data_IF_557826763138
#
_entry.id   IF_557826763138
#
_cell.length_a   1.000
_cell.length_b   1.000
_cell.length_c   1.000
_cell.angle_alpha   90.00
_cell.angle_beta   90.00
_cell.angle_gamma   90.00
#
_symmetry.space_group_name_H-M   'P 1'
#
loop_
_entity.id
_entity.type
_entity.pdbx_description
1 polymer ?
#
# COMPACT_ATOMS: atom_id res chain seq x y z
N UNK A 1 19.52 -7.28 11.46
CA UNK A 1 20.00 -6.68 12.22
C UNK A 1 21.45 -5.29 12.05
N UNK A 2 21.05 -4.16 12.13
CA UNK A 2 22.07 -3.21 11.76
C UNK A 2 22.98 -3.28 12.70
N UNK A 3 24.45 -3.28 12.55
CA UNK A 3 25.32 -3.55 13.46
C UNK A 3 25.84 -2.08 14.22
N UNK A 4 26.01 -2.20 15.34
CA UNK A 4 26.53 -0.78 16.31
C UNK A 4 27.91 -0.17 15.53
N UNK A 5 28.43 -0.88 15.25
CA UNK A 5 30.01 -0.63 14.86
C UNK A 5 29.75 0.43 13.62
N UNK A 6 27.90 0.38 12.97
CA UNK A 6 28.61 2.02 11.74
C UNK A 6 28.79 2.99 12.68
N UNK A 7 28.22 3.32 13.74
CA UNK A 7 28.57 4.46 14.32
C UNK A 7 30.14 5.01 14.21
N UNK A 8 30.96 4.30 14.05
CA UNK A 8 32.34 4.73 13.88
C UNK A 8 32.61 5.26 12.64
N UNK A 9 31.89 5.27 11.25
CA UNK A 9 31.60 5.82 10.23
C UNK A 9 30.95 7.10 9.95
N UNK A 10 32.46 7.96 11.08
CA UNK A 10 32.26 9.64 11.45
C UNK A 10 31.94 10.07 9.88
N UNK A 11 32.64 10.01 8.55
CA UNK A 11 32.08 10.71 7.79
C UNK A 11 31.05 10.33 6.45
N UNK A 12 30.64 9.43 6.86
CA UNK A 12 29.40 8.60 6.28
C UNK A 12 28.24 9.97 6.15
N UNK A 13 28.18 9.94 4.44
CA UNK A 13 26.94 10.90 3.79
C UNK A 13 25.40 10.67 3.73
N UNK A 14 25.58 9.21 2.76
CA UNK A 14 24.58 8.33 2.76
C UNK A 14 24.50 6.92 2.90
N UNK A 15 23.26 6.17 3.44
CA UNK A 15 23.51 4.86 4.12
C UNK A 15 21.99 4.90 4.22
N UNK A 16 22.01 4.25 2.63
CA UNK A 16 20.71 3.20 2.48
C UNK A 16 21.03 2.23 2.53
N UNK A 17 19.93 1.29 3.43
CA UNK A 17 19.54 0.12 3.67
C UNK A 17 18.46 -0.61 3.30
N UNK A 18 17.89 0.52 2.23
CA UNK A 18 16.04 0.30 2.19
C UNK A 18 16.23 -1.10 1.74
N UNK A 19 14.64 -2.14 1.41
CA UNK A 19 14.58 -3.17 0.61
C UNK A 19 15.24 -4.67 0.89
N UNK A 20 15.42 -4.55 2.36
CA UNK A 20 16.63 -5.49 2.83
C UNK A 20 15.34 -6.23 3.69
N UNK A 21 16.42 -7.52 4.14
CA UNK A 21 15.44 -8.34 5.68
C UNK A 21 16.32 -7.93 6.73
N UNK A 22 16.54 -6.56 7.05
CA UNK A 22 16.89 -6.40 8.63
C UNK A 22 16.19 -6.52 9.46
N UNK A 23 16.10 -7.67 10.85
CA UNK A 23 15.65 -7.17 11.62
C UNK A 23 16.16 -6.73 13.19
N UNK A 24 15.18 -6.88 14.22
CA UNK A 24 16.07 -6.38 15.32
C UNK A 24 15.79 -5.38 15.48
N UNK A 25 16.20 -3.89 16.87
CA UNK A 25 16.46 -2.75 16.76
C UNK A 25 17.18 -2.26 16.10
N UNK A 26 17.15 -0.67 15.73
CA UNK A 26 18.34 0.14 15.21
C UNK A 26 19.15 0.48 16.71
N UNK A 27 20.37 0.49 16.68
CA UNK A 27 20.91 0.40 17.65
C UNK A 27 21.12 2.04 17.51
N UNK A 28 20.96 2.69 18.93
CA UNK A 28 21.17 4.02 19.69
C UNK A 28 22.35 4.97 18.83
N UNK A 29 23.26 4.44 18.64
CA UNK A 29 24.52 5.03 18.68
C UNK A 29 24.83 5.44 17.14
N UNK A 30 23.71 5.05 16.11
CA UNK A 30 23.97 5.69 14.88
C UNK A 30 23.16 7.07 14.81
N UNK A 31 23.00 7.60 16.27
CA UNK A 31 22.45 9.40 16.16
C UNK A 31 23.74 10.04 16.13
N UNK A 32 25.20 9.36 16.49
CA UNK A 32 26.57 9.78 16.35
C UNK A 32 26.43 9.83 14.59
N UNK A 33 26.30 9.51 13.83
CA UNK A 33 26.64 9.48 12.30
C UNK A 33 25.35 11.40 12.36
N UNK A 34 26.77 12.24 12.45
CA UNK A 34 26.22 14.06 12.18
C UNK A 34 26.02 14.27 10.80
N UNK A 35 27.14 13.57 9.91
CA UNK A 35 27.18 14.13 8.89
C UNK A 35 26.62 13.44 7.38
N UNK A 36 25.60 12.74 7.85
CA UNK A 36 24.42 11.80 7.08
C UNK A 36 23.71 13.00 6.54
N UNK A 37 23.36 12.93 4.99
CA UNK A 37 22.20 13.64 4.70
C UNK A 37 21.32 12.62 4.02
N UNK A 38 21.74 11.17 3.59
CA UNK A 38 20.71 10.07 2.90
C UNK A 38 21.25 9.07 4.05
N UNK A 39 19.62 8.66 4.54
CA UNK A 39 19.03 7.81 5.45
C UNK A 39 18.02 7.45 4.79
N UNK A 40 18.36 5.63 4.72
CA UNK A 40 16.96 5.29 4.86
C UNK A 40 16.86 3.76 4.90
N UNK A 41 16.01 3.13 6.33
CA UNK A 41 15.93 1.90 6.18
C UNK A 41 14.49 1.01 5.76
N UNK A 42 13.70 1.73 4.86
CA UNK A 42 12.63 1.39 4.36
C UNK A 42 12.47 -0.01 4.14
N UNK A 43 11.56 -0.65 4.05
CA UNK A 43 10.76 -1.71 3.76
C UNK A 43 11.78 -3.13 4.11
N UNK A 44 12.16 -2.63 5.51
CA UNK A 44 12.69 -3.99 6.16
C UNK A 44 12.11 -4.65 7.08
N UNK A 45 12.15 -5.57 8.39
CA UNK A 45 11.97 -5.92 9.69
C UNK A 45 12.01 -5.18 10.63
N UNK A 46 12.49 -4.45 10.97
CA UNK A 46 13.21 -3.76 11.89
C UNK A 46 11.71 -3.48 13.17
N UNK A 47 12.66 -3.38 14.46
CA UNK A 47 11.12 -3.23 15.87
C UNK A 47 11.72 -2.57 17.04
N UNK A 48 11.33 -1.79 17.37
CA UNK A 48 11.03 -0.94 18.68
C UNK A 48 10.99 0.61 18.03
N UNK A 49 11.69 1.09 19.43
CA UNK A 49 11.75 2.86 19.27
C UNK A 49 13.21 3.13 18.05
N UNK A 50 12.70 3.89 17.26
CA UNK A 50 13.18 4.62 16.58
C UNK A 50 14.31 5.72 17.50
N UNK A 51 15.88 5.74 17.31
CA UNK A 51 16.85 6.08 18.01
C UNK A 51 16.69 7.62 18.45
N UNK A 52 16.91 8.30 19.43
CA UNK A 52 16.65 9.75 19.43
C UNK A 52 16.69 10.48 18.64
N UNK A 53 15.02 11.48 18.27
CA UNK A 53 15.05 12.27 17.36
C UNK A 53 15.87 13.42 17.03
N UNK A 54 17.09 13.42 17.28
CA UNK A 54 17.95 14.65 17.21
C UNK A 54 18.90 14.74 16.13
N UNK A 55 19.35 16.03 16.44
CA UNK A 55 20.57 16.81 15.15
C UNK A 55 20.15 15.91 14.01
N UNK A 56 21.25 15.30 12.98
CA UNK A 56 20.72 14.70 11.57
C UNK A 56 19.49 13.96 11.72
N UNK A 57 19.46 12.91 12.50
CA UNK A 57 18.04 11.90 12.58
C UNK A 57 16.86 12.61 12.77
N UNK A 58 17.00 13.59 12.95
CA UNK A 58 15.89 14.90 13.01
C UNK A 58 15.14 15.62 11.59
N UNK A 59 16.25 15.29 10.71
CA UNK A 59 15.54 15.80 9.33
C UNK A 59 15.44 14.93 8.14
N UNK A 60 15.33 13.46 8.67
CA UNK A 60 14.72 12.08 7.71
C UNK A 60 13.37 12.23 8.32
N UNK A 61 12.47 12.04 7.13
CA UNK A 61 11.03 11.75 7.18
C UNK A 61 10.70 10.97 7.25
N UNK A 62 9.31 10.16 7.29
CA UNK A 62 8.56 9.05 7.80
C UNK A 62 8.72 8.10 6.42
N UNK A 63 9.26 8.66 5.20
CA UNK A 63 9.68 7.39 3.81
C UNK A 63 11.03 6.83 4.99
N UNK A 64 11.38 7.38 5.38
CA UNK A 64 12.95 7.09 5.41
C UNK A 64 13.03 5.57 6.43
N UNK A 65 11.73 5.55 7.14
CA UNK A 65 11.67 4.29 8.08
C UNK A 65 10.39 3.75 7.49
N UNK A 66 9.84 4.00 6.67
CA UNK A 66 8.26 3.14 5.88
C UNK A 66 8.55 1.73 6.01
N UNK A 67 7.25 0.69 5.78
CA UNK A 67 7.56 -0.57 5.67
C UNK A 67 8.21 -0.88 6.69
N UNK A 68 8.51 -0.83 8.04
CA UNK A 68 8.85 -1.39 8.87
C UNK A 68 7.74 -1.72 9.91
N UNK A 69 6.78 -2.68 9.84
CA UNK A 69 5.95 -2.67 10.80
C UNK A 69 5.63 -2.61 12.23
N UNK A 70 6.82 -2.91 12.90
CA UNK A 70 7.04 -2.73 14.43
C UNK A 70 7.85 -1.72 14.64
N UNK A 71 7.98 -0.60 13.95
CA UNK A 71 9.02 0.14 14.47
C UNK A 71 8.02 1.85 14.54
N UNK A 72 8.24 2.01 16.08
CA UNK A 72 8.19 3.36 16.12
C UNK A 72 8.93 4.43 16.79
N UNK A 73 8.45 5.55 17.28
CA UNK A 73 8.76 6.57 17.75
C UNK A 73 9.64 7.43 16.37
N UNK A 74 9.10 8.84 16.76
CA UNK A 74 9.04 10.21 15.73
C UNK A 74 10.27 9.83 14.74
N UNK A 75 9.92 10.37 13.37
CA UNK A 75 9.12 10.41 12.75
C UNK A 75 7.30 9.92 12.93
N UNK A 76 7.32 8.57 13.10
CA UNK A 76 6.29 7.64 12.92
C UNK A 76 5.87 7.98 14.35
N UNK A 77 4.42 7.20 14.75
CA UNK A 77 3.64 7.11 15.79
C UNK A 77 4.19 6.38 16.79
N UNK A 78 4.45 8.19 18.29
CA UNK A 78 5.10 7.65 19.35
C UNK A 78 4.74 6.50 19.95
N UNK A 79 5.94 5.02 20.24
CA UNK A 79 5.52 4.15 21.00
C UNK A 79 4.29 4.53 22.23
N UNK A 80 3.97 3.28 22.32
CA UNK A 80 2.64 3.40 23.63
C UNK A 80 3.49 2.30 24.44
N UNK A 81 4.01 3.44 25.62
CA UNK A 81 4.44 2.47 26.68
C UNK A 81 3.27 2.10 27.10
N UNK A 82 3.13 1.28 28.13
CA UNK A 82 2.04 1.36 29.07
C UNK A 82 1.70 1.24 30.27
N UNK A 83 3.29 2.93 30.39
CA UNK A 83 2.84 3.73 31.34
C UNK A 83 1.93 5.13 31.46
N UNK A 84 1.48 5.10 30.38
CA UNK A 84 0.56 6.61 29.92
C UNK A 84 -0.58 6.27 29.34
N UNK A 85 -1.57 6.11 30.41
CA UNK A 85 -3.02 5.75 30.14
C UNK A 85 -3.57 7.20 29.98
N UNK A 86 -3.93 7.83 28.75
CA UNK A 86 -5.06 8.87 28.32
C UNK A 86 -6.61 8.27 28.55
N UNK A 87 -6.96 7.66 29.39
CA UNK A 87 -8.44 7.68 28.93
C UNK A 87 -9.22 8.40 28.10
N UNK A 88 -9.87 7.94 27.39
CA UNK A 88 -10.78 8.73 26.09
C UNK A 88 -9.93 9.36 25.08
N UNK A 89 -10.73 8.81 23.62
CA UNK A 89 -11.69 8.85 22.99
C UNK A 89 -12.47 8.39 21.99
N UNK A 90 -13.71 7.53 21.79
CA UNK A 90 -13.74 7.75 20.00
C UNK A 90 -13.99 9.04 19.50
N UNK A 91 -13.01 9.12 18.63
CA UNK A 91 -12.68 10.57 17.67
C UNK A 91 -12.67 9.98 16.62
N UNK A 92 -13.38 9.94 15.88
CA UNK A 92 -13.32 10.45 14.10
C UNK A 92 -12.77 11.53 13.99
N UNK A 93 -11.98 11.55 13.02
CA UNK A 93 -11.28 13.16 12.36
C UNK A 93 -9.72 12.51 12.30
N UNK A 94 -9.18 12.26 11.03
CA UNK A 94 -9.17 12.66 9.23
C UNK A 94 -8.44 13.83 9.71
N UNK A 95 -6.70 13.16 8.84
CA UNK A 95 -5.98 14.23 7.93
C UNK A 95 -4.92 13.31 7.53
N UNK A 96 -4.96 12.78 6.46
CA UNK A 96 -4.78 11.81 5.47
C UNK A 96 -4.54 13.07 4.28
N UNK A 97 -3.45 14.10 4.08
CA UNK A 97 -3.27 14.28 2.41
C UNK A 97 -3.03 13.12 1.30
N UNK A 98 -3.07 11.83 1.69
CA UNK A 98 -2.85 10.91 0.60
C UNK A 98 -4.07 10.29 0.29
N UNK A 99 -4.93 10.69 -0.68
CA UNK A 99 -6.31 10.29 -1.21
C UNK A 99 -6.06 8.61 -0.79
N UNK A 100 -6.95 8.23 0.39
CA UNK A 100 -6.83 7.14 0.65
C UNK A 100 -6.97 6.51 0.13
N UNK A 101 -5.98 5.26 -0.33
CA UNK A 101 -6.46 3.97 -1.31
C UNK A 101 -7.51 3.27 -1.27
N UNK A 102 -7.59 2.98 0.25
CA UNK A 102 -8.91 1.93 0.83
C UNK A 102 -9.99 2.99 0.69
N UNK A 103 -9.97 4.39 0.45
CA UNK A 103 -11.43 5.08 0.24
C UNK A 103 -11.48 5.03 -1.02
N UNK A 104 -10.47 5.24 -1.81
CA UNK A 104 -10.41 5.06 -3.49
C UNK A 104 -11.46 3.16 -3.92
N UNK A 105 -10.73 2.34 -3.39
CA UNK A 105 -11.58 1.19 -3.64
C UNK A 105 -12.97 0.90 -3.17
N UNK A 106 -13.33 1.00 -2.20
CA UNK A 106 -14.43 1.42 -1.42
C UNK A 106 -15.15 2.03 -2.38
N UNK A 107 -14.85 3.30 -3.00
CA UNK A 107 -16.01 3.99 -3.28
C UNK A 107 -16.48 3.66 -5.02
N UNK A 108 -14.93 2.71 -5.16
CA UNK A 108 -15.19 2.15 -6.65
C UNK A 108 -16.09 1.10 -6.35
N UNK A 109 -15.90 0.39 -5.81
CA UNK A 109 -16.81 -0.93 -5.32
C UNK A 109 -18.55 -0.66 -5.15
N UNK A 110 -18.33 0.43 -4.23
CA UNK A 110 -20.29 0.62 -3.88
C UNK A 110 -20.67 1.43 -5.23
N UNK A 111 -20.02 2.30 -6.02
CA UNK A 111 -20.27 2.57 -7.32
C UNK A 111 -20.63 1.54 -8.57
N UNK A 112 -19.54 0.37 -8.33
CA UNK A 112 -19.85 -1.01 -9.30
C UNK A 112 -21.22 -1.22 -8.95
N UNK A 113 -21.05 -1.77 -7.46
CA UNK A 113 -22.54 -2.33 -6.84
C UNK A 113 -23.66 -1.75 -7.51
N UNK A 114 -24.25 -0.33 -7.15
CA UNK A 114 -25.09 0.30 -7.28
C UNK A 114 -25.49 0.34 -9.26
N UNK A 115 -24.27 -0.04 -9.73
CA UNK A 115 -24.65 0.38 -11.10
C UNK A 115 -25.21 -1.42 -11.48
N UNK A 116 -24.97 -2.73 -11.10
CA UNK A 116 -25.54 -3.66 -11.18
C UNK A 116 -26.90 -4.15 -11.01
N UNK A 117 -26.91 -3.46 -9.80
CA UNK A 117 -28.12 -3.49 -9.05
C UNK A 117 -29.34 -2.60 -10.18
N UNK A 118 -29.06 -1.43 -10.73
CA UNK A 118 -29.84 -0.81 -11.66
C UNK A 118 -30.29 -1.66 -12.53
N UNK A 119 -29.27 -2.60 -13.55
CA UNK A 119 -29.13 -2.99 -14.77
C UNK A 119 -29.94 -4.25 -13.90
N UNK A 120 -29.92 -4.96 -12.93
CA UNK A 120 -30.72 -5.72 -12.06
C UNK A 120 -32.41 -5.34 -12.28
N UNK A 121 -32.49 -4.41 -11.89
CA UNK A 121 -34.03 -3.90 -11.44
C UNK A 121 -34.47 -3.29 -12.94
N UNK A 122 -33.79 -2.61 -13.94
CA UNK A 122 -34.36 -2.91 -15.02
C UNK A 122 -34.75 -3.96 -15.54
N UNK A 123 -33.80 -4.62 -15.54
CA UNK A 123 -34.18 -6.51 -16.31
C UNK A 123 -35.31 -7.10 -16.08
N UNK A 124 -35.58 -6.71 -14.41
CA UNK A 124 -36.37 -7.25 -13.49
C UNK A 124 -37.87 -6.75 -13.78
N UNK A 125 -37.69 -5.27 -13.56
CA UNK A 125 -39.21 -4.77 -14.10
C UNK A 125 -39.63 -4.81 -14.93
N UNK A 126 -38.70 -4.55 -16.40
CA UNK A 126 -39.29 -4.47 -17.74
C UNK A 126 -38.93 -5.88 -18.88
N UNK A 127 -39.82 -6.65 -19.13
CA UNK A 127 -39.65 -7.70 -19.33
C UNK A 127 -39.17 -7.25 -20.96
N UNK A 128 -39.22 -6.55 -21.38
CA UNK A 128 -38.55 -5.95 -23.18
C UNK A 128 -37.44 -5.85 -22.95
N UNK A 129 -36.98 -5.00 -22.07
CA UNK A 129 -35.47 -4.94 -21.64
C UNK A 129 -34.53 -6.00 -21.64
N UNK A 130 -35.16 -7.24 -20.73
CA UNK A 130 -35.08 -8.66 -20.39
C UNK A 130 -34.57 -9.43 -21.85
N UNK A 131 -35.59 -9.34 -22.95
CA UNK A 131 -35.60 -10.19 -24.07
C UNK A 131 -34.20 -9.15 -25.17
N UNK A 132 -34.53 -7.91 -24.95
CA UNK A 132 -33.39 -7.34 -25.89
C UNK A 132 -32.13 -7.86 -25.25
N UNK A 133 -31.60 -8.02 -24.23
CA UNK A 133 -31.03 -7.79 -23.18
C UNK A 133 -30.01 -9.51 -23.25
N UNK A 134 -30.77 -10.54 -23.39
CA UNK A 134 -31.15 -12.06 -23.65
C UNK A 134 -30.03 -11.50 -25.31
N UNK A 135 -31.34 -11.23 -25.96
CA UNK A 135 -30.36 -11.70 -27.66
C UNK A 135 -28.96 -10.50 -27.45
N UNK A 136 -29.26 -9.96 -27.41
CA UNK A 136 -27.26 -9.03 -27.38
C UNK A 136 -26.25 -9.39 -26.88
N UNK A 137 -26.75 -10.28 -25.51
CA UNK A 137 -25.48 -11.39 -25.33
C UNK A 137 -25.47 -12.40 -26.17
N UNK A 138 -26.04 -13.20 -26.72
CA UNK A 138 -26.48 -14.09 -27.71
C UNK A 138 -25.58 -13.79 -28.90
N UNK A 139 -25.48 -12.69 -29.22
CA UNK A 139 -24.79 -12.25 -30.35
C UNK A 139 -23.47 -11.86 -30.04
N UNK A 140 -23.55 -11.63 -29.22
CA UNK A 140 -21.74 -11.40 -28.58
C UNK A 140 -21.30 -12.75 -28.24
N UNK A 141 -21.88 -13.52 -27.54
CA UNK A 141 -21.43 -15.37 -27.88
C UNK A 141 -20.83 -15.82 -28.89
N UNK A 142 -22.09 -15.54 -30.34
CA UNK A 142 -22.01 -16.22 -31.71
C UNK A 142 -20.75 -15.20 -32.10
N UNK A 143 -20.88 -13.99 -32.23
CA UNK A 143 -19.96 -13.59 -32.98
C UNK A 143 -18.57 -13.65 -32.16
N UNK A 144 -17.84 -13.98 -30.84
CA UNK A 144 -16.52 -14.49 -30.42
C UNK A 144 -16.50 -15.80 -30.64
N UNK A 145 -17.65 -16.74 -30.64
CA UNK A 145 -17.37 -18.20 -31.16
C UNK A 145 -16.68 -18.44 -32.56
N UNK A 146 -17.21 -17.32 -33.66
CA UNK A 146 -16.97 -17.18 -35.03
C UNK A 146 -16.06 -16.62 -35.10
N UNK A 147 -15.53 -15.29 -34.28
CA UNK A 147 -14.28 -15.47 -34.31
C UNK A 147 -13.11 -16.20 -33.51
N UNK A 148 -13.37 -16.38 -32.98
CA UNK A 148 -12.41 -17.54 -32.52
C UNK A 148 -12.02 -18.79 -33.23
N UNK A 149 -13.25 -19.15 -33.97
CA UNK A 149 -13.21 -20.03 -34.96
C UNK A 149 -12.53 -20.25 -36.18
N UNK A 150 -12.76 -18.69 -36.83
CA UNK A 150 -12.08 -18.32 -37.87
C UNK A 150 -10.94 -18.17 -37.89
N UNK A 151 -10.17 -17.43 -36.40
CA UNK A 151 -8.90 -17.30 -36.41
C UNK A 151 -7.73 -18.67 -35.40
N UNK A 152 -8.69 -19.41 -34.70
CA UNK A 152 -7.76 -20.55 -34.23
C UNK A 152 -8.03 -21.82 -35.34
N UNK A 153 -8.93 -22.19 -35.58
CA UNK A 153 -9.08 -23.53 -36.54
C UNK A 153 -8.71 -22.94 -37.73
N UNK A 154 -8.96 -22.01 -38.72
CA UNK A 154 -8.54 -21.57 -40.14
C UNK A 154 -6.71 -21.93 -40.02
N UNK A 155 -6.30 -21.58 -39.03
CA UNK A 155 -4.88 -21.38 -38.73
C UNK A 155 -4.33 -23.51 -38.36
N UNK A 156 -5.22 -23.69 -37.86
CA UNK A 156 -5.00 -25.50 -38.10
C UNK A 156 -5.34 -26.17 -39.60
N UNK A 157 -5.66 -25.67 -40.33
CA UNK A 157 -5.95 -26.29 -41.87
C UNK A 157 -5.16 -25.99 -42.82
N UNK A 158 -4.58 -24.68 -42.98
CA UNK A 158 -3.10 -24.03 -44.05
C UNK A 158 -2.26 -25.31 -43.29
N UNK A 159 -1.89 -26.02 -43.67
CA UNK A 159 -0.71 -26.50 -43.20
C UNK A 159 -0.50 -27.85 -44.02
#
# INVERSE_FOLDING_TARGET
LIPSTFSNLKQIESLDLSYNKLNGKMPHQLVELKTLEVFSVAYNNLSGEIPEWTAQFATFNESSYEGNIFLCGLPLPICISPATMPEASIGNEQDDNLIDMDSFFITFTTSYIIVIFGIVIVLYVNSYWRRRWFYFVEMWITSCSYFVVNNLIATRYCH
#
